data_IF_375614790133
#
_entry.id   IF_375614790133
#
_cell.length_a   1.000
_cell.length_b   1.000
_cell.length_c   1.000
_cell.angle_alpha   90.00
_cell.angle_beta   90.00
_cell.angle_gamma   90.00
#
_symmetry.space_group_name_H-M   'P 1'
#
loop_
_entity.id
_entity.type
_entity.pdbx_description
1 polymer ?
#
# COMPACT_ATOMS: atom_id res chain seq x y z
N UNK A 1 -7.87 27.60 -1.01
CA UNK A 1 -8.96 26.85 -0.92
C UNK A 1 -9.19 25.49 -2.13
N UNK A 2 -9.18 24.54 -2.22
CA UNK A 2 -9.11 23.60 -3.14
C UNK A 2 -10.50 23.69 -3.78
N UNK A 3 -10.47 23.61 -4.90
CA UNK A 3 -11.79 23.66 -6.03
C UNK A 3 -12.52 22.11 -5.57
N UNK A 4 -13.66 22.19 -6.07
CA UNK A 4 -14.34 20.86 -6.10
C UNK A 4 -14.00 19.75 -7.00
N UNK A 5 -13.45 18.75 -6.35
CA UNK A 5 -12.90 17.62 -7.46
C UNK A 5 -11.39 17.61 -7.78
N UNK A 6 -10.96 18.40 -6.46
CA UNK A 6 -9.43 18.74 -6.31
C UNK A 6 -8.57 18.63 -5.17
N UNK A 7 -7.58 18.20 -4.80
CA UNK A 7 -6.27 18.00 -3.31
C UNK A 7 -5.63 19.29 -3.43
N UNK A 8 -5.52 19.70 -2.78
CA UNK A 8 -4.35 20.92 -1.89
C UNK A 8 -3.16 19.97 -1.72
N UNK A 9 -2.06 20.13 -2.12
CA UNK A 9 -0.42 19.69 -2.32
C UNK A 9 0.22 20.55 -1.70
N UNK A 10 0.11 21.22 -2.22
CA UNK A 10 0.92 22.33 -1.12
C UNK A 10 0.87 23.93 -2.18
N UNK A 11 1.78 24.75 -1.94
CA UNK A 11 1.82 26.35 -2.18
C UNK A 11 2.92 26.64 -3.07
N UNK A 12 3.07 26.99 -4.42
CA UNK A 12 4.18 27.57 -4.69
C UNK A 12 4.06 29.74 -4.84
N UNK A 13 4.45 30.21 -6.25
CA UNK A 13 3.42 31.23 -6.06
C UNK A 13 1.77 31.26 -5.94
N UNK A 14 1.13 30.32 -6.24
CA UNK A 14 -0.25 30.01 -6.01
C UNK A 14 -0.16 28.49 -5.40
N UNK A 15 -1.91 28.47 -5.15
CA UNK A 15 -1.58 27.21 -4.81
C UNK A 15 -1.69 25.78 -5.67
N UNK A 16 -0.72 24.53 -5.68
CA UNK A 16 -0.78 23.56 -6.44
C UNK A 16 -1.19 22.27 -6.05
N UNK A 17 -2.54 22.00 -6.88
CA UNK A 17 -3.37 21.28 -6.37
C UNK A 17 -3.56 19.80 -7.65
N UNK A 18 -3.65 18.86 -6.88
CA UNK A 18 -4.13 17.74 -7.70
C UNK A 18 -5.77 17.28 -8.25
N UNK A 19 -5.89 17.26 -9.49
CA UNK A 19 -7.03 16.95 -10.37
C UNK A 19 -7.22 15.82 -9.87
N UNK A 20 -8.97 15.50 -9.00
CA UNK A 20 -8.96 13.88 -8.77
C UNK A 20 -9.23 13.38 -10.23
N UNK A 21 -9.72 13.83 -11.40
CA UNK A 21 -9.73 12.98 -12.54
C UNK A 21 -8.39 12.82 -13.60
N UNK A 22 -7.31 13.36 -12.92
CA UNK A 22 -6.27 13.13 -13.17
C UNK A 22 -5.19 12.38 -12.35
N UNK A 23 -5.77 11.83 -11.23
CA UNK A 23 -4.78 10.79 -9.80
C UNK A 23 -5.10 9.63 -10.72
N UNK A 24 -5.64 9.16 -11.34
CA UNK A 24 -5.36 7.84 -11.90
C UNK A 24 -4.13 7.71 -12.58
N UNK A 25 -2.88 8.77 -13.16
CA UNK A 25 -1.91 8.49 -13.24
C UNK A 25 -0.69 8.04 -12.34
N UNK A 26 0.16 7.24 -12.45
CA UNK A 26 1.23 7.12 -11.91
C UNK A 26 1.76 8.27 -11.69
N UNK A 27 2.40 8.84 -10.33
CA UNK A 27 3.08 9.69 -9.55
C UNK A 27 4.50 9.21 -9.05
N UNK A 28 5.52 9.97 -9.00
CA UNK A 28 6.68 9.53 -8.12
C UNK A 28 6.96 10.91 -7.07
N UNK A 29 6.92 10.74 -5.79
CA UNK A 29 7.08 11.43 -4.25
C UNK A 29 8.69 11.08 -4.32
N UNK A 30 9.69 12.06 -4.16
CA UNK A 30 11.15 11.56 -4.09
C UNK A 30 11.20 13.02 -3.72
N UNK A 31 12.83 12.64 -3.05
CA UNK A 31 13.09 13.53 -1.96
C UNK A 31 14.34 12.82 -1.22
N UNK A 32 14.99 13.82 -0.45
CA UNK A 32 16.18 13.24 0.98
C UNK A 32 15.35 13.46 2.16
N UNK A 33 16.10 12.43 3.04
CA UNK A 33 15.11 12.53 4.34
C UNK A 33 15.19 13.72 5.24
N UNK A 34 13.81 13.71 5.71
CA UNK A 34 13.42 15.08 6.35
C UNK A 34 12.86 16.19 4.89
N UNK A 35 12.56 15.49 3.75
CA UNK A 35 12.49 16.91 2.96
C UNK A 35 10.86 16.67 2.67
N UNK A 36 9.98 16.13 3.62
CA UNK A 36 8.56 16.32 3.95
C UNK A 36 7.85 15.34 3.08
N UNK A 37 8.78 13.87 2.32
CA UNK A 37 8.20 12.58 1.53
C UNK A 37 6.81 12.18 2.25
N UNK A 38 7.29 11.60 3.71
CA UNK A 38 5.87 11.25 4.58
C UNK A 38 5.06 12.33 4.28
N UNK A 39 4.91 13.77 4.93
CA UNK A 39 3.99 14.37 4.80
C UNK A 39 3.38 14.50 3.78
N UNK A 40 4.08 14.98 2.15
CA UNK A 40 3.32 14.88 1.12
C UNK A 40 2.48 13.67 0.83
N UNK A 41 2.59 12.41 1.02
CA UNK A 41 2.23 10.92 1.16
C UNK A 41 0.70 10.98 1.79
N UNK A 42 0.80 11.66 3.35
CA UNK A 42 -0.46 11.77 4.34
C UNK A 42 -1.08 12.71 3.82
N UNK A 43 -0.87 13.53 3.55
CA UNK A 43 -1.54 15.03 2.76
C UNK A 43 -2.59 14.23 1.46
N UNK A 44 -1.78 13.31 0.80
CA UNK A 44 -1.99 12.66 -0.44
C UNK A 44 -3.64 11.76 -0.08
N UNK A 45 -2.98 11.23 0.99
CA UNK A 45 -3.92 10.00 1.42
C UNK A 45 -5.54 10.13 2.10
N UNK A 46 -4.91 11.42 2.95
CA UNK A 46 -6.40 12.31 3.66
C UNK A 46 -6.78 13.18 2.77
N UNK A 47 -6.16 13.69 1.61
CA UNK A 47 -7.02 14.40 0.37
C UNK A 47 -8.24 13.11 -0.40
N UNK A 48 -7.42 12.12 -0.60
CA UNK A 48 -8.15 10.87 -1.30
C UNK A 48 -9.42 10.28 -0.28
N UNK A 49 -9.49 10.16 0.97
CA UNK A 49 -9.88 9.38 2.19
C UNK A 49 -11.57 10.89 2.17
N UNK A 50 -10.94 12.28 2.12
CA UNK A 50 -11.82 13.16 2.02
C UNK A 50 -12.75 13.14 1.05
N UNK A 51 -12.44 12.34 -0.39
CA UNK A 51 -13.09 12.99 -1.79
C UNK A 51 -13.97 11.14 -1.58
N UNK A 52 -13.83 10.43 -0.77
CA UNK A 52 -14.34 9.30 -0.68
C UNK A 52 -13.38 8.25 -1.22
N UNK A 53 -11.86 8.23 -1.78
CA UNK A 53 -11.58 7.58 -2.48
C UNK A 53 -10.75 6.52 -1.80
N UNK A 54 -10.93 5.53 -1.32
CA UNK A 54 -10.19 4.72 -0.66
C UNK A 54 -8.50 4.67 -1.27
N UNK A 55 -7.59 4.44 -0.28
CA UNK A 55 -6.22 4.67 0.09
C UNK A 55 -5.79 3.29 0.05
N UNK A 56 -5.02 2.30 -0.34
CA UNK A 56 -3.97 1.38 -0.26
C UNK A 56 -2.58 1.68 -0.48
N UNK A 57 -1.81 1.29 0.64
CA UNK A 57 -0.54 1.69 1.16
C UNK A 57 0.44 0.85 1.58
N UNK A 58 1.76 0.80 1.41
CA UNK A 58 2.43 -0.44 2.12
C UNK A 58 3.87 0.61 3.09
N UNK A 59 3.29 0.46 4.27
CA UNK A 59 3.78 1.27 5.40
C UNK A 59 5.09 0.88 5.83
N UNK A 60 6.32 0.47 5.55
CA UNK A 60 7.67 -0.09 5.93
C UNK A 60 8.19 0.87 6.81
N UNK A 61 7.81 2.12 6.82
CA UNK A 61 8.32 2.86 8.20
C UNK A 61 7.69 3.26 9.62
N UNK A 62 6.55 2.98 9.36
CA UNK A 62 5.18 3.50 9.90
C UNK A 62 5.08 4.50 10.31
N UNK A 63 5.15 5.23 8.98
CA UNK A 63 5.30 7.11 8.59
C UNK A 63 4.15 7.18 8.06
N UNK A 64 3.17 6.35 7.52
CA UNK A 64 1.75 6.81 6.85
C UNK A 64 0.67 6.58 8.00
N UNK A 65 1.10 5.58 9.10
CA UNK A 65 0.19 5.33 9.57
C UNK A 65 -0.59 6.27 10.67
N UNK A 66 0.24 7.32 11.11
CA UNK A 66 -0.22 8.15 11.60
C UNK A 66 -1.64 8.90 11.30
N UNK A 67 -2.03 8.79 9.79
CA UNK A 67 -3.32 9.51 10.04
C UNK A 67 -4.21 8.76 10.47
N UNK A 68 -4.14 7.86 11.55
CA UNK A 68 -4.92 7.31 11.71
C UNK A 68 -5.61 7.49 13.09
N UNK A 69 -4.62 8.54 13.30
CA UNK A 69 -4.99 9.51 14.41
C UNK A 69 -4.89 11.11 14.60
N UNK A 70 -6.02 11.51 14.95
CA UNK A 70 -5.39 13.08 15.00
C UNK A 70 -4.26 13.65 15.50
N UNK A 71 -3.53 14.69 14.53
CA UNK A 71 -2.63 14.83 14.60
C UNK A 71 -2.47 15.71 16.08
N UNK A 72 -0.69 16.36 16.16
CA UNK A 72 -0.51 17.15 17.31
C UNK A 72 -0.63 18.56 16.60
N UNK A 73 -1.05 19.41 17.20
CA UNK A 73 -0.81 21.44 16.88
C UNK A 73 0.73 21.80 16.75
N UNK A 74 1.28 20.81 16.68
CA UNK A 74 3.34 21.56 17.26
C UNK A 74 2.77 22.66 16.47
N UNK A 75 4.03 23.77 16.97
CA UNK A 75 4.41 25.01 16.45
C UNK A 75 4.66 24.81 14.84
N UNK A 76 5.88 23.52 14.27
CA UNK A 76 6.05 23.80 13.17
C UNK A 76 5.02 23.89 11.93
N UNK A 77 3.37 22.58 12.26
CA UNK A 77 2.57 22.94 11.24
C UNK A 77 1.69 23.93 11.52
N UNK A 78 1.26 24.64 12.66
CA UNK A 78 0.48 25.81 12.76
C UNK A 78 1.31 26.60 11.85
N UNK A 79 2.33 27.21 11.80
CA UNK A 79 3.21 28.07 10.85
C UNK A 79 2.80 28.13 9.84
N UNK A 80 3.27 26.20 9.43
CA UNK A 80 3.51 25.76 7.79
C UNK A 80 1.97 26.44 7.07
N UNK A 81 0.84 25.96 8.05
CA UNK A 81 -0.53 25.82 7.75
C UNK A 81 -0.87 27.48 7.45
N UNK A 82 -0.93 28.57 8.01
CA UNK A 82 -0.29 29.91 8.10
C UNK A 82 0.16 30.71 6.81
N UNK A 83 1.28 29.82 6.28
CA UNK A 83 2.25 30.41 4.98
C UNK A 83 1.58 29.87 3.83
N UNK A 84 1.28 28.29 4.00
CA UNK A 84 0.15 28.12 3.20
C UNK A 84 -0.95 29.01 3.01
N UNK A 85 -2.05 29.67 4.19
CA UNK A 85 -3.08 30.12 4.21
C UNK A 85 -4.00 29.12 4.31
N UNK A 86 -3.91 27.83 4.71
CA UNK A 86 -4.88 27.06 5.16
C UNK A 86 -5.24 26.74 6.85
N UNK A 87 -6.44 26.59 7.20
CA UNK A 87 -6.74 26.34 8.40
C UNK A 87 -6.41 24.87 8.71
N UNK A 88 -4.89 24.93 10.03
CA UNK A 88 -4.71 23.56 10.20
C UNK A 88 -5.56 23.15 11.31
N UNK A 89 -6.37 22.10 11.25
CA UNK A 89 -7.13 21.20 11.94
C UNK A 89 -7.02 19.75 12.28
N UNK A 90 -6.56 18.92 13.60
CA UNK A 90 -6.25 17.52 13.69
C UNK A 90 -7.71 16.75 13.40
N UNK A 91 -7.20 15.93 12.48
CA UNK A 91 -8.29 15.10 11.81
C UNK A 91 -7.96 13.40 11.87
N UNK A 92 -8.85 13.13 11.87
CA UNK A 92 -9.06 11.22 11.85
C UNK A 92 -9.57 10.71 10.48
N UNK A 93 -8.62 9.63 10.10
CA UNK A 93 -9.21 9.25 9.27
C UNK A 93 -9.15 7.30 9.51
N UNK A 94 -10.43 7.09 9.30
CA UNK A 94 -10.91 5.40 9.17
C UNK A 94 -9.78 4.77 8.30
N UNK A 95 -8.90 4.37 8.85
CA UNK A 95 -8.06 3.59 8.56
C UNK A 95 -7.91 2.19 9.61
N UNK A 96 -7.41 1.12 8.67
CA UNK A 96 -7.53 -0.18 8.63
C UNK A 96 -5.73 -0.69 8.34
N UNK A 97 -5.10 -1.45 9.42
CA UNK A 97 -3.96 -1.63 9.18
C UNK A 97 -3.97 -3.00 8.81
N UNK A 98 -3.62 -3.21 7.78
CA UNK A 98 -2.95 -5.01 7.72
C UNK A 98 -2.06 -5.53 7.67
N UNK A 99 -1.94 -7.08 8.34
CA UNK A 99 -0.68 -7.33 8.51
C UNK A 99 -0.07 -8.56 8.09
N UNK A 100 0.54 -8.86 7.91
CA UNK A 100 1.23 -10.15 6.92
C UNK A 100 1.45 -11.23 7.88
N UNK A 101 2.11 -11.02 9.03
CA UNK A 101 2.04 -11.72 9.91
C UNK A 101 0.83 -11.80 10.68
N UNK A 102 0.14 -10.94 11.09
CA UNK A 102 -1.16 -11.20 11.79
C UNK A 102 -0.94 -10.85 13.58
N UNK A 103 0.71 -9.78 13.51
CA UNK A 103 0.25 -9.64 15.04
C UNK A 103 -0.24 -8.11 15.12
N UNK A 104 -0.05 -6.92 14.46
CA UNK A 104 -0.04 -6.01 15.06
C UNK A 104 -1.60 -5.48 13.85
N UNK A 105 -2.43 -5.83 13.32
CA UNK A 105 -3.32 -5.65 12.34
C UNK A 105 -4.40 -7.04 12.14
N UNK A 106 -5.16 -6.45 11.08
CA UNK A 106 -6.20 -7.42 9.94
C UNK A 106 -4.75 -8.50 9.57
N UNK A 107 -4.88 -9.47 9.80
CA UNK A 107 -4.21 -10.84 8.73
C UNK A 107 -4.25 -10.46 7.76
N UNK A 108 -3.55 -10.12 6.76
CA UNK A 108 -3.50 -10.53 4.65
C UNK A 108 -3.90 -11.93 5.09
N UNK A 109 -4.98 -12.74 3.98
CA UNK A 109 -5.29 -13.92 4.00
C UNK A 109 -4.82 -14.24 2.95
N UNK A 110 -4.18 -15.04 2.10
CA UNK A 110 -3.94 -15.17 1.21
C UNK A 110 -3.48 -16.92 1.12
N UNK A 111 -3.87 -17.64 0.08
CA UNK A 111 -3.20 -19.08 -0.03
C UNK A 111 -2.46 -19.01 -1.06
N UNK A 112 -1.78 -20.64 -0.82
CA UNK A 112 -0.75 -20.88 -2.11
C UNK A 112 -1.32 -20.82 -3.55
N UNK A 113 -2.49 -21.06 -3.72
CA UNK A 113 -3.69 -20.92 -4.39
C UNK A 113 -3.82 -20.05 -5.42
N UNK A 114 -4.05 -19.39 -4.77
CA UNK A 114 -4.14 -17.29 -4.17
C UNK A 114 -2.85 -16.97 -5.19
N UNK A 115 -2.18 -17.19 -4.86
CA UNK A 115 -0.88 -16.10 -5.24
C UNK A 115 0.18 -17.03 -6.62
N UNK A 116 -0.70 -18.19 -7.14
CA UNK A 116 -0.73 -19.12 -8.48
C UNK A 116 1.30 -19.38 -8.22
N UNK A 117 1.44 -20.35 -9.83
CA UNK A 117 3.26 -20.48 -9.97
C UNK A 117 3.65 -18.89 -10.22
N UNK A 118 3.20 -18.51 -11.34
CA UNK A 118 3.80 -17.17 -11.61
C UNK A 118 4.23 -16.23 -10.64
N UNK A 119 3.43 -15.66 -9.40
CA UNK A 119 3.68 -14.64 -8.73
C UNK A 119 4.85 -15.57 -7.92
N UNK A 120 4.54 -16.95 -7.09
CA UNK A 120 5.39 -17.14 -6.13
C UNK A 120 6.98 -17.43 -7.25
N UNK A 121 6.70 -18.13 -8.11
CA UNK A 121 8.17 -18.26 -9.05
C UNK A 121 9.06 -16.54 -8.67
N UNK A 122 8.37 -15.57 -8.96
CA UNK A 122 9.14 -14.12 -9.04
C UNK A 122 9.25 -13.57 -7.66
N UNK A 123 8.36 -14.13 -6.73
CA UNK A 123 8.80 -14.26 -5.62
C UNK A 123 9.89 -14.45 -4.38
N UNK A 124 9.93 -15.75 -5.34
CA UNK A 124 11.47 -16.52 -4.78
C UNK A 124 12.55 -16.61 -5.47
N UNK A 125 12.57 -15.41 -6.89
CA UNK A 125 13.56 -15.46 -7.63
C UNK A 125 13.90 -16.94 -8.70
N UNK A 126 13.06 -17.36 -8.76
CA UNK A 126 12.92 -19.04 -9.29
C UNK A 126 13.53 -18.68 -10.77
N UNK A 127 14.54 -19.91 -11.21
CA UNK A 127 15.07 -20.09 -12.53
C UNK A 127 13.96 -20.54 -13.62
N UNK A 128 14.46 -20.68 -14.75
CA UNK A 128 13.08 -21.47 -15.56
C UNK A 128 13.01 -22.60 -15.43
N UNK A 129 13.65 -23.39 -14.83
CA UNK A 129 13.88 -24.96 -14.87
C UNK A 129 12.77 -24.99 -13.45
N UNK A 130 13.35 -24.27 -12.43
CA UNK A 130 12.04 -24.38 -11.14
C UNK A 130 11.21 -23.74 -11.12
N UNK A 131 10.24 -23.08 -12.13
CA UNK A 131 9.46 -22.36 -12.60
C UNK A 131 8.58 -23.37 -13.41
N UNK A 132 9.06 -24.06 -14.27
CA UNK A 132 8.55 -25.16 -14.79
C UNK A 132 8.35 -26.23 -13.92
N UNK A 133 8.80 -26.66 -13.23
CA UNK A 133 8.48 -27.53 -11.69
C UNK A 133 7.33 -27.26 -11.43
N UNK A 134 7.50 -25.77 -11.16
CA UNK A 134 6.39 -25.36 -9.85
C UNK A 134 4.83 -24.96 -10.69
N UNK A 135 5.13 -24.93 -11.77
CA UNK A 135 3.91 -24.67 -12.71
C UNK A 135 3.02 -25.99 -12.69
N UNK A 136 3.81 -27.44 -13.16
CA UNK A 136 3.58 -28.79 -13.22
C UNK A 136 2.79 -29.21 -11.79
N UNK A 137 3.43 -28.86 -10.56
CA UNK A 137 3.09 -28.62 -9.43
C UNK A 137 1.89 -28.20 -9.16
N UNK A 138 0.99 -26.86 -9.68
CA UNK A 138 0.27 -26.04 -9.42
C UNK A 138 -1.04 -26.98 -10.02
N UNK A 139 -0.28 -27.24 -11.49
CA UNK A 139 -1.36 -27.92 -12.30
C UNK A 139 -1.81 -29.26 -12.45
N UNK A 140 -0.95 -30.15 -11.27
CA UNK A 140 -1.29 -31.56 -10.86
C UNK A 140 -2.23 -31.12 -9.63
N UNK A 141 -1.94 -30.34 -8.65
CA UNK A 141 -2.50 -29.83 -7.56
C UNK A 141 -4.52 -29.83 -8.19
N UNK A 142 -4.41 -28.63 -9.34
CA UNK A 142 -5.74 -28.76 -9.77
C UNK A 142 -6.66 -29.51 -10.23
N UNK A 143 -5.52 -30.40 -10.94
CA UNK A 143 -6.16 -31.73 -11.96
C UNK A 143 -6.80 -32.53 -10.82
N UNK A 144 -6.15 -32.59 -9.09
CA UNK A 144 -6.39 -33.55 -8.40
C UNK A 144 -7.30 -32.85 -7.80
N UNK A 145 -7.61 -31.36 -7.59
CA UNK A 145 -8.02 -30.63 -6.65
C UNK A 145 -8.13 -30.96 -5.40
N UNK A 146 -6.52 -30.79 -4.94
CA UNK A 146 -5.29 -30.49 -4.11
C UNK A 146 -5.99 -28.90 -3.82
N UNK A 147 -6.26 -28.20 -2.59
CA UNK A 147 -6.17 -26.70 -2.30
C UNK A 147 -4.69 -26.35 -1.77
N UNK A 148 -4.03 -26.10 -2.20
CA UNK A 148 -2.68 -25.58 -1.49
C UNK A 148 -2.69 -24.34 -1.09
N UNK A 149 -3.11 -24.46 0.05
CA UNK A 149 -3.90 -23.42 1.30
C UNK A 149 -2.14 -23.18 1.87
N UNK A 150 -1.62 -23.87 2.69
CA UNK A 150 0.09 -23.03 2.94
C UNK A 150 1.26 -23.65 2.36
N UNK A 151 2.76 -22.89 2.83
CA UNK A 151 4.10 -23.71 2.37
C UNK A 151 4.31 -24.86 2.80
N UNK A 152 3.21 -25.80 3.16
CA UNK A 152 3.50 -27.19 4.13
C UNK A 152 2.95 -27.95 2.56
N UNK A 153 1.55 -27.79 2.43
CA UNK A 153 1.07 -28.08 1.22
C UNK A 153 1.36 -28.07 0.18
N UNK A 154 2.55 -26.91 -0.31
CA UNK A 154 3.27 -26.92 -1.45
C UNK A 154 4.76 -27.51 -1.21
N UNK A 155 4.90 -27.77 -0.13
CA UNK A 155 6.02 -28.70 -0.12
C UNK A 155 6.07 -30.11 -0.30
N UNK A 156 4.42 -30.66 0.54
CA UNK A 156 3.69 -31.71 0.03
C UNK A 156 3.66 -32.31 -1.50
N UNK A 157 3.30 -31.27 -1.87
CA UNK A 157 2.57 -31.75 -3.66
C UNK A 157 4.33 -31.77 -4.28
N UNK A 158 5.10 -30.69 -4.22
CA UNK A 158 6.40 -30.96 -4.70
C UNK A 158 7.38 -32.23 -4.34
N UNK A 159 7.07 -32.81 -3.13
CA UNK A 159 7.95 -34.29 -2.71
C UNK A 159 7.57 -34.96 -3.05
N UNK A 160 5.56 -35.00 -3.83
CA UNK A 160 5.14 -36.48 -4.64
C UNK A 160 5.25 -36.31 -5.97
N UNK A 161 5.72 -35.00 -6.45
CA UNK A 161 6.18 -35.17 -7.91
C UNK A 161 7.62 -35.78 -8.00
N UNK A 162 8.59 -35.72 -6.92
CA UNK A 162 9.93 -35.50 -7.32
C UNK A 162 9.74 -37.38 -6.77
N UNK A 163 8.99 -38.30 -6.19
CA UNK A 163 8.67 -39.72 -6.91
C UNK A 163 8.15 -40.07 -7.97
#
# INVERSE_FOLDING_TARGET
MAEDGAILIGKSWKPETLLLKLANRHGLVTGATGTGKTVTLQVLAEGFAREGVPVFAADIKGDLSGIAAPGDSKPPFLKRAEEIGVKYEPDQFTTVFWDVFGEQGHPVRATISEMGPLLLARLLDLNETQEGVLNIAFRIADEQKLLLLDLKDLRAILAHIAE
#
